data_IF_573370943444
#
_entry.id   IF_573370943444
#
_cell.length_a   1.000
_cell.length_b   1.000
_cell.length_c   1.000
_cell.angle_alpha   90.00
_cell.angle_beta   90.00
_cell.angle_gamma   90.00
#
_symmetry.space_group_name_H-M   'P 1'
#
loop_
_entity.id
_entity.type
_entity.pdbx_description
1 polymer ?
#
# COMPACT_ATOMS: atom_id res chain seq x y z
N UNK A 1 7.26 11.67 13.33
CA UNK A 1 6.05 10.69 14.48
C UNK A 1 5.33 10.60 13.04
N UNK A 2 5.86 9.53 12.60
CA UNK A 2 4.74 8.63 11.81
C UNK A 2 4.72 7.07 12.04
N UNK A 3 3.70 7.20 12.69
CA UNK A 3 3.13 5.50 13.31
C UNK A 3 2.41 4.83 11.90
N UNK A 4 2.99 4.61 11.05
CA UNK A 4 2.57 3.89 9.66
C UNK A 4 1.29 3.04 10.20
N UNK A 5 0.16 3.24 9.70
CA UNK A 5 -1.19 2.60 10.10
C UNK A 5 -0.80 0.91 9.29
N UNK A 6 -0.35 1.18 8.20
CA UNK A 6 0.16 0.12 7.15
C UNK A 6 1.82 -0.43 6.93
N UNK A 7 1.57 -1.98 7.00
CA UNK A 7 2.86 -2.66 7.07
C UNK A 7 3.06 -3.06 5.34
N UNK A 8 4.32 -3.56 5.52
CA UNK A 8 4.65 -4.20 3.69
C UNK A 8 4.04 -5.29 3.63
N UNK A 9 3.81 -6.07 2.58
CA UNK A 9 2.60 -6.85 2.16
C UNK A 9 0.95 -6.90 3.05
N UNK A 10 0.55 -5.50 3.34
CA UNK A 10 -1.06 -5.60 3.63
C UNK A 10 -1.78 -5.15 2.81
N UNK A 11 -2.55 -5.50 2.15
CA UNK A 11 -3.90 -5.34 1.08
C UNK A 11 -4.15 -3.94 1.54
N UNK A 12 -3.92 -2.65 0.24
CA UNK A 12 -5.21 -1.07 0.62
C UNK A 12 -5.68 -1.39 -0.36
N UNK A 13 -6.62 -0.06 0.12
CA UNK A 13 -7.54 0.17 -1.29
C UNK A 13 -7.29 1.94 -1.45
N UNK A 14 -7.12 2.23 -2.61
CA UNK A 14 -7.16 3.63 -2.95
C UNK A 14 -8.46 4.65 -2.53
N UNK A 15 -8.26 5.65 -1.82
CA UNK A 15 -9.47 6.38 -0.90
C UNK A 15 -9.43 7.32 -1.98
N UNK A 16 -8.46 8.64 -2.19
CA UNK A 16 -8.25 9.77 -3.16
C UNK A 16 -7.61 9.48 -4.28
N UNK A 17 -7.50 9.95 -5.55
CA UNK A 17 -6.98 10.52 -6.82
C UNK A 17 -7.15 9.81 -7.66
N UNK A 18 -6.63 9.85 -9.02
CA UNK A 18 -6.58 9.15 -10.17
C UNK A 18 -7.19 7.10 -10.18
N UNK A 19 -6.27 7.02 -9.12
CA UNK A 19 -6.83 5.53 -9.08
C UNK A 19 -7.67 5.42 -7.90
N UNK A 20 -8.70 6.02 -7.08
CA UNK A 20 -9.56 5.84 -6.56
C UNK A 20 -10.26 4.71 -6.83
N UNK A 21 -10.74 3.56 -5.69
CA UNK A 21 -11.17 2.16 -5.57
C UNK A 21 -10.30 0.97 -5.76
N UNK A 22 -9.27 1.19 -6.20
CA UNK A 22 -8.53 0.40 -7.06
C UNK A 22 -7.79 -0.14 -5.23
N UNK A 23 -7.57 -1.70 -5.31
CA UNK A 23 -6.84 -2.17 -4.20
C UNK A 23 -5.46 -2.53 -4.52
N UNK A 24 -4.92 -3.22 -4.26
CA UNK A 24 -3.55 -3.46 -4.49
C UNK A 24 -2.77 -4.17 -2.98
N UNK A 25 -1.37 -5.08 -3.22
CA UNK A 25 -0.72 -4.77 -2.08
C UNK A 25 0.54 -4.04 -2.25
N UNK A 26 0.96 -3.81 -0.65
CA UNK A 26 1.96 -2.91 -0.60
C UNK A 26 3.49 -3.36 -0.67
N UNK A 27 4.23 -3.09 -1.87
CA UNK A 27 5.54 -3.62 -2.14
C UNK A 27 6.39 -2.72 -1.14
N UNK A 28 6.35 -1.97 -1.14
CA UNK A 28 7.43 -0.96 0.07
C UNK A 28 6.68 0.24 0.57
N UNK A 29 7.35 0.67 1.83
CA UNK A 29 6.99 1.83 2.71
C UNK A 29 8.07 2.75 2.91
N UNK A 30 8.22 3.93 2.56
CA UNK A 30 8.95 5.08 2.60
C UNK A 30 8.02 5.86 4.31
N UNK A 31 8.44 5.19 5.05
CA UNK A 31 7.94 6.33 6.66
C UNK A 31 8.10 7.14 6.93
N UNK A 32 9.43 7.57 6.50
CA UNK A 32 10.13 9.26 6.47
C UNK A 32 9.70 10.30 5.39
N UNK A 33 9.26 9.53 4.50
CA UNK A 33 8.36 10.53 3.21
C UNK A 33 7.13 10.49 3.19
N UNK A 34 6.63 9.11 3.79
CA UNK A 34 4.80 9.29 4.19
C UNK A 34 4.65 8.77 2.93
N UNK A 35 5.58 7.62 2.22
CA UNK A 35 5.11 7.21 0.90
C UNK A 35 5.21 5.78 0.91
N UNK A 36 3.87 4.91 -0.50
CA UNK A 36 4.41 3.63 -0.34
C UNK A 36 3.84 3.45 -1.93
N UNK A 37 4.38 2.13 -2.50
CA UNK A 37 4.77 1.77 -3.53
C UNK A 37 3.51 0.36 -3.41
N UNK A 38 2.49 0.46 -4.04
CA UNK A 38 1.51 -0.29 -3.72
C UNK A 38 1.80 -1.23 -5.82
N UNK A 39 0.88 -2.31 -5.64
CA UNK A 39 1.03 -3.33 -6.96
C UNK A 39 -0.08 -2.46 -8.07
N UNK A 40 0.11 -2.15 -9.07
CA UNK A 40 -0.73 -2.05 -10.18
C UNK A 40 -1.47 -0.56 -9.71
N UNK A 41 -1.36 0.02 -8.71
CA UNK A 41 -1.39 1.46 -8.72
C UNK A 41 -0.05 2.34 -8.97
N UNK A 42 -0.88 3.84 -9.62
CA UNK A 42 0.00 4.38 -9.97
C UNK A 42 1.45 4.47 -10.64
N UNK A 43 0.77 3.83 -12.02
CA UNK A 43 1.75 3.11 -12.76
C UNK A 43 2.15 3.99 -13.76
N UNK A 44 3.73 4.22 -13.60
CA UNK A 44 4.44 4.96 -14.70
C UNK A 44 5.32 4.28 -15.48
N UNK A 45 5.11 4.94 -17.26
CA UNK A 45 5.83 4.57 -17.86
C UNK A 45 7.09 4.98 -17.71
N UNK A 46 8.24 4.05 -17.75
CA UNK A 46 9.51 4.11 -17.53
C UNK A 46 10.47 3.56 -18.84
N UNK A 47 11.06 4.18 -19.35
CA UNK A 47 11.83 3.92 -20.46
C UNK A 47 13.10 3.61 -19.85
N UNK A 48 13.84 2.27 -20.54
CA UNK A 48 14.53 1.96 -19.53
C UNK A 48 15.79 1.95 -20.98
N UNK A 49 16.98 2.26 -20.72
CA UNK A 49 17.90 2.19 -22.06
C UNK A 49 18.26 1.14 -22.08
N UNK A 50 19.15 0.77 -23.52
CA UNK A 50 19.85 -0.56 -23.71
C UNK A 50 20.62 -0.86 -22.64
N UNK A 51 20.46 -2.33 -22.04
CA UNK A 51 21.48 -2.51 -21.34
C UNK A 51 21.66 -4.24 -21.78
N UNK A 52 22.64 -4.61 -21.40
CA UNK A 52 22.87 -6.27 -21.12
C UNK A 52 21.49 -7.21 -20.71
N UNK A 53 20.74 -6.78 -20.15
CA UNK A 53 19.26 -7.53 -19.36
C UNK A 53 18.22 -6.71 -20.58
N UNK A 54 18.45 -5.85 -21.35
CA UNK A 54 17.69 -5.24 -22.58
C UNK A 54 17.70 -5.00 -23.68
N UNK A 55 18.22 -5.72 -24.49
CA UNK A 55 19.19 -5.38 -25.67
C UNK A 55 18.69 -4.82 -26.41
N UNK A 56 17.20 -4.51 -26.55
CA UNK A 56 16.22 -3.84 -27.69
C UNK A 56 16.04 -2.32 -26.98
N UNK A 57 15.90 -2.41 -25.63
CA UNK A 57 15.65 -1.00 -24.84
C UNK A 57 14.45 -1.61 -24.29
N UNK A 58 13.23 -1.43 -23.52
CA UNK A 58 12.05 -1.26 -23.34
C UNK A 58 11.29 -0.06 -22.34
N UNK A 59 10.27 0.00 -22.73
CA UNK A 59 9.04 0.83 -22.29
C UNK A 59 8.44 -0.29 -21.31
N UNK A 60 8.87 0.67 -19.54
CA UNK A 60 8.29 -0.91 -18.34
C UNK A 60 6.97 0.27 -17.79
N UNK A 61 6.23 -0.73 -17.53
CA UNK A 61 4.98 -0.16 -16.55
C UNK A 61 5.01 -0.26 -15.32
N UNK A 62 5.70 0.64 -14.23
CA UNK A 62 6.90 0.66 -12.83
C UNK A 62 5.32 0.92 -11.99
N UNK A 63 5.13 0.52 -10.88
CA UNK A 63 4.24 0.95 -9.92
C UNK A 63 4.88 2.53 -8.91
N UNK A 64 4.62 3.68 -9.45
CA UNK A 64 5.20 4.73 -8.43
C UNK A 64 4.73 4.79 -7.43
N UNK A 65 5.25 5.59 -5.80
CA UNK A 65 4.87 5.49 -5.06
C UNK A 65 3.27 6.59 -4.56
N UNK A 66 2.63 6.47 -3.76
CA UNK A 66 1.53 7.46 -3.48
C UNK A 66 1.88 7.83 -1.73
N UNK A 67 1.18 8.86 -1.40
CA UNK A 67 0.68 9.35 -0.37
C UNK A 67 0.57 8.34 0.53
N UNK A 68 0.95 8.23 1.77
CA UNK A 68 0.02 7.16 2.76
C UNK A 68 -1.44 7.93 3.53
N UNK A 69 -1.75 9.07 3.04
CA UNK A 69 -2.98 9.67 3.25
C UNK A 69 -4.12 9.43 2.20
N UNK A 70 -3.59 8.64 1.05
CA UNK A 70 -4.55 8.50 -0.11
C UNK A 70 -4.73 6.93 0.39
N UNK A 71 -4.03 5.93 1.16
CA UNK A 71 -4.51 4.65 1.02
C UNK A 71 -5.10 4.47 2.41
N UNK A 72 -5.65 3.60 2.36
CA UNK A 72 -6.67 2.71 3.27
C UNK A 72 -6.40 1.00 3.65
N UNK A 73 -6.19 0.81 4.95
CA UNK A 73 -5.92 -0.53 4.66
C UNK A 73 -7.58 -1.41 4.60
N UNK A 74 -7.11 -2.42 3.68
CA UNK A 74 -8.36 -3.46 2.82
C UNK A 74 -8.70 -4.04 4.15
N UNK A 75 -9.75 -4.52 4.35
CA UNK A 75 -10.71 -5.26 5.08
C UNK A 75 -11.01 -6.21 4.22
N UNK A 76 -11.19 -7.16 3.82
CA UNK A 76 -11.72 -8.68 2.99
C UNK A 76 -12.86 -8.53 3.96
N UNK A 77 -13.58 -9.01 5.09
CA UNK A 77 -14.75 -9.57 5.42
C UNK A 77 -15.57 -7.53 5.30
N UNK A 78 -15.17 -6.43 5.07
CA UNK A 78 -15.85 -5.40 4.78
C UNK A 78 -16.00 -4.95 3.67
N UNK A 79 -15.40 -5.94 2.41
CA UNK A 79 -15.09 -4.99 1.42
C UNK A 79 -14.68 -3.81 1.31
N UNK A 80 -14.51 -2.72 2.48
CA UNK A 80 -13.87 -1.32 2.30
C UNK A 80 -12.89 -1.22 2.89
N UNK A 81 -12.22 0.31 2.97
CA UNK A 81 -11.37 0.61 3.80
C UNK A 81 -11.63 0.78 4.63
N UNK A 82 -11.16 0.16 5.58
CA UNK A 82 -11.08 0.34 7.65
C UNK A 82 -10.33 1.42 8.29
N UNK A 83 -10.56 1.90 9.02
CA UNK A 83 -9.65 2.25 9.80
C UNK A 83 -9.19 1.50 11.24
N UNK A 84 -7.47 1.40 11.18
CA UNK A 84 -7.12 0.11 12.12
C UNK A 84 -7.27 0.92 14.02
N UNK A 85 -7.10 0.70 14.84
CA UNK A 85 -7.10 0.45 15.91
C UNK A 85 -5.96 -0.54 16.61
N UNK A 86 -4.72 -0.08 17.76
CA UNK A 86 -4.18 -0.81 18.00
C UNK A 86 -4.73 -0.98 19.92
N UNK A 87 -4.73 -2.07 19.68
CA UNK A 87 -5.03 -3.22 20.79
C UNK A 87 -3.90 -3.77 21.87
N UNK A 88 -3.43 -3.49 22.72
CA UNK A 88 -2.56 -4.69 23.88
C UNK A 88 -3.27 -5.81 24.51
N UNK A 89 -2.95 -6.87 23.34
CA UNK A 89 -3.29 -8.13 24.37
C UNK A 89 -1.89 -9.12 24.34
N UNK A 90 -1.52 -9.35 25.66
CA UNK A 90 -0.78 -10.61 25.81
C UNK A 90 0.79 -10.22 25.46
N UNK A 91 0.86 -8.66 26.27
CA UNK A 91 1.70 -7.40 25.85
C UNK A 91 2.36 -7.80 24.41
N UNK A 92 1.36 -8.03 23.31
CA UNK A 92 2.05 -7.82 21.96
C UNK A 92 1.06 -6.53 21.32
N UNK A 93 1.49 -5.86 20.49
CA UNK A 93 0.39 -4.84 20.09
C UNK A 93 -0.11 -5.16 18.48
N UNK A 94 -1.51 -5.91 18.78
CA UNK A 94 -2.49 -6.14 17.64
C UNK A 94 -3.09 -4.84 16.81
N UNK A 95 -3.08 -4.82 15.50
CA UNK A 95 -3.58 -4.11 14.60
C UNK A 95 -5.24 -4.30 14.71
N UNK A 96 -6.37 -4.08 15.01
CA UNK A 96 -7.67 -4.13 14.68
C UNK A 96 -8.49 -3.09 13.90
N UNK A 97 -9.46 -3.93 13.16
CA UNK A 97 -10.48 -3.22 12.23
C UNK A 97 -11.26 -2.35 12.90
N UNK A 98 -11.80 -1.46 13.19
CA UNK A 98 -12.56 -0.67 13.96
C UNK A 98 -13.94 -0.88 13.67
N UNK A 99 -14.43 -1.58 12.28
CA UNK A 99 -15.79 -1.69 11.91
C UNK A 99 -16.28 -3.38 11.84
N UNK A 100 -15.36 -4.14 11.92
CA UNK A 100 -14.83 -5.66 11.87
C UNK A 100 -14.86 -6.75 12.95
N UNK A 101 -13.47 -5.56 13.42
CA UNK A 101 -12.50 -6.62 14.53
C UNK A 101 -11.55 -7.42 13.43
N UNK A 102 -11.37 -7.46 12.62
CA UNK A 102 -10.73 -7.97 11.71
C UNK A 102 -9.41 -7.34 12.03
N UNK A 103 -8.51 -8.88 12.08
CA UNK A 103 -6.75 -8.83 12.73
C UNK A 103 -6.17 -8.89 11.51
N UNK A 104 -5.70 -7.93 11.69
CA UNK A 104 -4.15 -7.39 10.64
C UNK A 104 -2.97 -7.65 11.88
N UNK A 105 -2.32 -9.01 10.87
CA UNK A 105 -0.82 -9.46 11.68
C UNK A 105 0.08 -8.72 11.15
#
# INVERSE_FOLDING_TARGET
MSVSRIKKDDVVIVNTGRNRGKTGKVLAIDPKRERAVVEGVNLVKKTVRKSQQFPEGKILDVPASIHLSNLMPYDPQAKKGVRISRVREDGKGVRVAKGTGHRFE
#
